data_IF_147569455843
#
_entry.id   IF_147569455843
#
_cell.length_a   1.000
_cell.length_b   1.000
_cell.length_c   1.000
_cell.angle_alpha   90.00
_cell.angle_beta   90.00
_cell.angle_gamma   90.00
#
_symmetry.space_group_name_H-M   'P 1'
#
loop_
_entity.id
_entity.type
_entity.pdbx_description
1 polymer ?
#
# COMPACT_ATOMS: atom_id res chain seq x y z
N UNK A 1 16.22 6.91 15.47
CA UNK A 1 15.29 7.65 15.83
C UNK A 1 14.77 8.19 14.37
N UNK A 2 15.64 9.16 14.10
CA UNK A 2 15.16 10.51 13.39
C UNK A 2 14.74 9.96 11.59
N UNK A 3 15.53 9.47 11.25
CA UNK A 3 15.30 8.41 9.67
C UNK A 3 13.69 7.83 10.06
N UNK A 4 13.22 7.43 10.86
CA UNK A 4 11.96 6.18 10.95
C UNK A 4 11.61 7.00 11.33
N UNK A 5 11.02 8.51 12.54
CA UNK A 5 10.52 9.07 12.61
C UNK A 5 9.77 9.84 11.49
N UNK A 6 10.69 10.52 10.44
CA UNK A 6 10.90 11.46 9.37
C UNK A 6 10.16 10.03 8.03
N UNK A 7 10.21 9.01 8.27
CA UNK A 7 10.04 8.17 7.09
C UNK A 7 8.26 8.09 7.26
N UNK A 8 8.11 7.41 8.43
CA UNK A 8 6.94 6.99 9.47
C UNK A 8 6.10 8.36 9.20
N UNK A 9 6.26 10.03 9.17
CA UNK A 9 5.53 11.20 8.79
C UNK A 9 5.55 11.18 7.32
N UNK A 10 6.44 10.74 6.61
CA UNK A 10 6.13 10.74 5.11
C UNK A 10 4.82 9.98 4.66
N UNK A 11 5.17 8.27 5.29
CA UNK A 11 4.37 7.48 4.65
C UNK A 11 2.61 7.64 4.96
N UNK A 12 2.65 8.01 6.50
CA UNK A 12 1.38 8.56 7.22
C UNK A 12 0.86 9.85 6.15
N UNK A 13 1.82 10.64 5.36
CA UNK A 13 1.18 11.91 4.72
C UNK A 13 0.48 11.32 3.45
N UNK A 14 1.16 10.63 3.29
CA UNK A 14 1.32 10.22 1.67
C UNK A 14 0.48 9.04 1.25
N UNK A 15 0.12 8.19 2.31
CA UNK A 15 -0.60 6.77 2.65
C UNK A 15 -1.94 6.76 3.34
N UNK A 16 -1.77 7.46 4.17
CA UNK A 16 -3.29 7.76 5.28
C UNK A 16 -4.15 9.05 4.80
N UNK A 17 -3.22 10.35 4.94
CA UNK A 17 -3.63 11.57 4.98
C UNK A 17 -3.91 11.87 3.36
N UNK A 18 -3.05 11.46 2.51
CA UNK A 18 -4.20 11.68 0.93
C UNK A 18 -4.52 10.90 0.19
N UNK A 19 -5.82 11.70 -0.14
CA UNK A 19 -6.75 10.96 -0.88
C UNK A 19 -6.73 10.85 -1.56
N UNK A 20 -7.76 9.70 -2.45
CA UNK A 20 -7.97 8.95 -4.01
C UNK A 20 -8.72 10.58 -4.25
N UNK A 21 -9.39 11.64 -4.17
CA UNK A 21 -9.48 12.77 -4.64
C UNK A 21 -8.33 13.89 -5.16
N UNK A 22 -6.90 13.99 -3.76
CA UNK A 22 -6.39 14.60 -4.15
C UNK A 22 -5.37 13.92 -5.14
N UNK A 23 -5.43 12.76 -5.26
CA UNK A 23 -4.23 12.19 -6.43
C UNK A 23 -4.93 12.32 -7.68
N UNK A 24 -6.51 12.36 -7.66
CA UNK A 24 -6.85 12.36 -8.88
C UNK A 24 -6.45 14.00 -9.20
N UNK A 25 -7.14 15.03 -8.81
CA UNK A 25 -7.30 16.02 -8.91
C UNK A 25 -6.22 17.09 -7.97
N UNK A 26 -4.62 16.47 -8.36
CA UNK A 26 -3.39 17.29 -7.31
C UNK A 26 -3.35 18.72 -6.84
N UNK A 27 -3.89 19.45 -8.17
CA UNK A 27 -3.65 21.03 -8.81
C UNK A 27 -5.07 21.74 -8.12
N UNK A 28 -5.79 21.24 -8.12
CA UNK A 28 -7.19 21.77 -7.28
C UNK A 28 -7.18 21.41 -6.11
N UNK A 29 -6.58 20.10 -5.43
CA UNK A 29 -6.31 20.42 -3.71
C UNK A 29 -5.21 20.44 -3.45
N UNK A 30 -4.04 21.31 -4.20
CA UNK A 30 -2.51 21.71 -3.74
C UNK A 30 -2.12 22.02 -2.61
N UNK A 31 -3.22 22.98 -2.08
CA UNK A 31 -3.61 23.48 -0.59
C UNK A 31 -3.60 22.44 0.49
N UNK A 32 -4.65 21.79 0.21
CA UNK A 32 -5.04 20.56 1.09
C UNK A 32 -3.64 19.53 1.23
N UNK A 33 -3.15 19.47 0.28
CA UNK A 33 -1.93 18.79 -0.11
C UNK A 33 -1.00 19.56 0.95
N UNK A 34 -0.34 20.17 0.86
CA UNK A 34 0.65 21.32 0.86
C UNK A 34 0.25 21.19 2.46
N UNK A 35 -0.91 21.59 3.12
CA UNK A 35 -1.06 21.62 4.65
C UNK A 35 -0.95 20.44 5.39
N UNK A 36 -1.18 19.09 5.09
CA UNK A 36 -1.23 18.25 5.98
C UNK A 36 0.03 17.23 5.79
N UNK A 37 1.21 18.23 4.95
CA UNK A 37 2.65 17.59 4.68
C UNK A 37 3.47 18.40 5.56
N UNK A 38 2.89 19.73 5.88
CA UNK A 38 3.42 20.22 6.33
C UNK A 38 3.16 20.20 8.04
N UNK A 39 1.75 19.90 8.33
CA UNK A 39 1.28 19.43 9.63
C UNK A 39 2.31 18.05 10.41
N UNK A 40 2.20 17.07 9.48
CA UNK A 40 2.58 15.83 9.90
C UNK A 40 4.33 16.15 10.39
N UNK A 41 4.92 16.28 8.72
CA UNK A 41 6.30 16.67 9.10
C UNK A 41 6.84 17.82 10.14
N UNK A 42 5.95 18.74 10.09
CA UNK A 42 6.42 20.12 11.19
C UNK A 42 6.34 18.92 12.51
N UNK A 43 5.36 18.45 12.94
CA UNK A 43 5.02 17.96 14.16
C UNK A 43 6.06 17.01 14.80
N UNK A 44 6.60 16.01 13.50
CA UNK A 44 7.85 15.22 13.95
C UNK A 44 9.37 15.79 13.74
N UNK A 45 9.08 17.06 12.79
CA UNK A 45 10.28 18.04 12.80
C UNK A 45 10.64 18.50 14.96
N UNK A 46 9.45 18.88 15.16
CA UNK A 46 9.29 19.80 16.48
C UNK A 46 9.88 19.08 17.26
N UNK A 47 9.20 17.14 17.02
CA UNK A 47 9.48 16.18 18.28
C UNK A 47 10.69 16.31 18.28
N UNK A 48 11.91 16.07 17.02
CA UNK A 48 13.46 15.92 16.69
C UNK A 48 13.99 17.32 17.42
N UNK A 49 13.19 18.21 16.92
CA UNK A 49 14.08 19.57 17.31
C UNK A 49 14.04 19.70 18.82
N UNK A 50 13.30 19.62 19.78
CA UNK A 50 12.53 19.37 21.55
C UNK A 50 13.99 18.16 22.01
N UNK A 51 13.86 16.98 21.09
CA UNK A 51 14.33 15.52 21.91
C UNK A 51 15.89 15.75 21.72
N UNK A 52 15.84 16.03 20.30
CA UNK A 52 17.77 15.80 20.00
C UNK A 52 18.87 17.30 20.61
N UNK A 53 17.96 18.17 20.19
CA UNK A 53 18.52 19.42 19.79
C UNK A 53 17.94 20.36 21.21
N UNK A 54 17.13 20.33 22.33
CA UNK A 54 16.81 20.39 23.42
C UNK A 54 16.18 21.79 22.64
N UNK A 55 15.86 21.96 22.10
CA UNK A 55 14.97 23.29 21.44
C UNK A 55 16.37 24.74 21.02
N UNK A 56 17.44 24.48 20.38
CA UNK A 56 18.60 24.87 20.15
C UNK A 56 18.53 25.41 18.69
N UNK A 57 19.04 26.33 18.15
CA UNK A 57 18.99 26.38 16.51
C UNK A 57 17.87 26.10 16.07
N UNK A 58 16.59 26.56 16.33
CA UNK A 58 15.90 26.49 15.15
C UNK A 58 15.23 26.64 14.01
N UNK A 59 16.30 27.78 13.26
CA UNK A 59 16.75 27.68 11.66
C UNK A 59 17.09 26.72 11.15
N UNK A 60 18.50 25.91 12.14
CA UNK A 60 19.01 24.69 11.39
C UNK A 60 18.07 23.67 11.44
N UNK A 61 17.83 23.32 13.00
CA UNK A 61 17.02 22.11 13.21
C UNK A 61 15.38 21.86 12.90
N UNK A 62 14.65 22.79 12.51
CA UNK A 62 13.52 22.69 12.66
C UNK A 62 12.96 23.29 11.12
N UNK A 63 13.05 25.04 10.81
CA UNK A 63 12.81 25.74 9.72
C UNK A 63 13.56 25.22 8.27
N UNK A 64 14.93 24.94 8.41
CA UNK A 64 15.67 24.23 7.25
C UNK A 64 15.28 23.18 6.98
N UNK A 65 14.75 22.24 7.60
CA UNK A 65 14.14 21.35 6.83
C UNK A 65 13.15 20.67 7.03
N UNK A 66 12.34 21.50 7.71
CA UNK A 66 10.97 21.58 6.97
C UNK A 66 10.86 22.14 5.88
N UNK A 67 11.53 23.40 5.66
CA UNK A 67 11.45 24.02 3.84
C UNK A 67 12.09 23.10 2.21
N UNK A 68 12.67 22.26 3.42
CA UNK A 68 13.54 21.54 2.30
C UNK A 68 13.05 20.92 1.78
N UNK A 69 12.27 19.64 3.10
CA UNK A 69 11.42 17.85 2.83
C UNK A 69 10.25 18.94 2.32
N UNK A 70 9.48 19.56 2.11
CA UNK A 70 8.47 20.68 1.76
C UNK A 70 8.08 20.77 -0.01
N UNK A 71 9.80 21.83 -0.18
CA UNK A 71 10.05 21.68 -1.13
C UNK A 71 10.14 20.89 -2.35
N UNK A 72 10.98 19.87 -2.12
CA UNK A 72 11.35 18.93 -2.63
C UNK A 72 10.35 17.81 -2.86
N UNK A 73 9.58 17.40 -1.44
CA UNK A 73 8.22 17.03 -1.66
C UNK A 73 7.03 17.11 -2.97
N UNK A 74 7.17 18.39 -2.96
CA UNK A 74 6.15 18.95 -4.22
C UNK A 74 6.98 18.63 -5.27
N UNK A 75 8.23 19.00 -6.03
CA UNK A 75 8.87 18.99 -6.84
C UNK A 75 9.35 17.55 -7.47
N UNK A 76 9.32 16.26 -6.23
CA UNK A 76 8.77 14.98 -6.86
C UNK A 76 7.62 14.62 -7.24
N UNK A 77 6.86 15.26 -6.50
CA UNK A 77 5.09 15.28 -6.84
C UNK A 77 4.88 15.54 -8.40
N UNK A 78 5.12 16.89 -8.58
CA UNK A 78 4.76 17.50 -9.83
C UNK A 78 5.87 16.77 -10.88
N UNK A 79 7.03 16.25 -10.87
CA UNK A 79 7.67 15.68 -11.62
C UNK A 79 7.15 14.23 -12.21
N UNK A 80 6.66 13.85 -11.02
CA UNK A 80 5.71 12.81 -11.56
C UNK A 80 4.43 12.57 -12.48
N UNK A 81 3.42 13.51 -11.58
CA UNK A 81 2.17 14.04 -12.34
C UNK A 81 2.65 14.46 -14.05
N UNK A 82 4.02 14.82 -14.38
CA UNK A 82 4.30 15.12 -15.63
C UNK A 82 4.87 13.96 -16.70
N UNK A 83 5.41 13.71 -15.99
CA UNK A 83 5.60 11.83 -16.56
C UNK A 83 4.46 11.02 -16.66
N UNK A 84 3.93 10.84 -15.72
CA UNK A 84 2.58 9.94 -15.87
C UNK A 84 1.77 10.51 -17.09
N UNK A 85 1.24 11.58 -17.05
CA UNK A 85 0.35 12.26 -17.95
C UNK A 85 0.95 12.33 -19.27
N UNK A 86 2.40 12.35 -19.59
CA UNK A 86 2.30 12.27 -20.77
C UNK A 86 2.45 10.64 -21.65
N UNK A 87 2.12 9.59 -20.88
CA UNK A 87 2.05 8.36 -21.33
C UNK A 87 0.91 8.53 -22.03
N UNK A 88 0.98 8.05 -23.23
CA UNK A 88 -0.31 7.31 -23.94
C UNK A 88 -0.98 6.00 -23.20
N UNK A 89 -2.22 5.82 -23.05
CA UNK A 89 -3.15 4.78 -22.54
C UNK A 89 -3.13 3.83 -23.70
N UNK A 90 -2.15 2.70 -23.16
CA UNK A 90 -1.98 1.08 -23.64
C UNK A 90 -1.81 0.05 -22.80
N UNK A 91 -2.36 -0.79 -23.17
CA UNK A 91 -2.44 -2.39 -22.39
C UNK A 91 -1.28 -2.27 -21.36
N UNK A 92 0.21 -1.84 -21.87
CA UNK A 92 0.68 -1.89 -21.16
C UNK A 92 0.93 -1.23 -19.55
N UNK A 93 -0.03 0.08 -19.82
CA UNK A 93 -0.05 1.18 -18.41
C UNK A 93 0.60 0.60 -16.86
N UNK A 94 -0.20 -0.25 -16.96
CA UNK A 94 0.04 -0.88 -15.57
C UNK A 94 1.13 -1.22 -14.61
N UNK A 95 2.05 -1.48 -15.82
CA UNK A 95 3.46 -1.50 -15.27
C UNK A 95 4.60 -0.50 -15.31
N UNK A 96 4.03 0.30 -16.52
CA UNK A 96 4.79 1.25 -16.10
C UNK A 96 4.24 2.57 -15.27
N UNK A 97 2.98 2.01 -14.80
CA UNK A 97 2.53 3.11 -13.30
C UNK A 97 3.42 2.40 -11.97
N UNK A 98 3.32 0.96 -12.43
CA UNK A 98 4.66 0.55 -11.46
C UNK A 98 5.96 0.88 -11.08
N UNK A 99 5.94 1.14 -12.31
CA UNK A 99 7.59 2.23 -12.49
C UNK A 99 7.86 3.05 -11.80
N UNK A 100 6.72 4.04 -12.03
CA UNK A 100 6.88 5.56 -11.82
C UNK A 100 6.40 5.54 -10.24
N UNK A 101 5.45 4.74 -9.58
CA UNK A 101 5.22 4.63 -8.32
C UNK A 101 6.54 3.89 -7.25
N UNK A 102 7.13 3.08 -7.65
CA UNK A 102 8.36 2.89 -7.23
C UNK A 102 9.51 3.83 -7.20
N UNK A 103 9.75 4.50 -8.44
CA UNK A 103 10.61 5.58 -8.50
C UNK A 103 10.20 6.63 -7.70
N UNK A 104 9.09 6.88 -7.61
CA UNK A 104 8.26 8.27 -6.51
C UNK A 104 8.90 7.64 -5.25
N UNK A 105 8.54 6.20 -5.09
CA UNK A 105 8.54 6.18 -3.26
C UNK A 105 10.54 5.69 -2.97
N UNK A 106 10.74 5.46 -3.88
CA UNK A 106 12.71 5.88 -3.93
C UNK A 106 12.99 7.08 -3.83
N UNK A 107 12.58 7.97 -4.43
CA UNK A 107 13.12 9.51 -4.83
C UNK A 107 12.44 9.96 -3.13
N UNK A 108 11.41 10.09 -2.64
CA UNK A 108 11.04 10.69 -1.61
C UNK A 108 11.92 9.67 -0.76
N UNK A 109 12.11 8.86 -0.07
CA UNK A 109 13.31 8.29 0.73
C UNK A 109 14.75 8.63 0.41
N UNK A 110 14.84 8.62 -0.64
CA UNK A 110 16.48 9.57 -1.37
C UNK A 110 16.23 11.01 -0.19
N UNK A 111 14.97 11.48 -0.77
CA UNK A 111 15.60 12.94 0.35
C UNK A 111 15.31 12.93 1.44
N UNK A 112 14.68 12.30 1.89
CA UNK A 112 14.62 11.72 3.60
C UNK A 112 16.16 11.88 4.09
N UNK A 113 16.80 10.65 3.24
CA UNK A 113 18.68 10.71 3.68
C UNK A 113 19.05 12.27 3.73
N UNK A 114 18.63 12.62 2.62
CA UNK A 114 19.62 13.76 2.59
C UNK A 114 19.27 14.65 3.41
N UNK A 115 18.20 14.60 3.55
CA UNK A 115 17.65 15.72 4.71
C UNK A 115 18.45 15.47 5.96
N UNK A 116 18.56 14.23 6.16
CA UNK A 116 19.46 13.82 7.60
C UNK A 116 20.19 13.96 7.17
N UNK A 117 21.31 13.65 6.09
CA UNK A 117 23.17 14.02 5.71
C UNK A 117 23.13 15.27 5.79
N UNK A 118 22.16 16.52 5.58
CA UNK A 118 22.72 17.85 5.64
C UNK A 118 22.03 18.72 6.81
N UNK A 119 21.31 18.40 7.30
CA UNK A 119 20.95 19.22 8.57
C UNK A 119 20.84 18.55 9.97
N UNK A 120 20.91 17.11 10.30
CA UNK A 120 20.86 16.53 11.11
C UNK A 120 22.26 15.42 11.75
N UNK A 121 23.22 16.07 10.89
CA UNK A 121 24.67 16.09 10.52
C UNK A 121 25.11 14.38 10.67
N UNK A 122 24.33 13.62 10.04
CA UNK A 122 24.28 12.36 10.20
C UNK A 122 25.81 11.80 9.29
N UNK A 123 26.78 11.08 9.45
CA UNK A 123 27.46 10.21 8.57
C UNK A 123 26.70 9.06 7.68
N UNK A 124 27.55 9.11 6.38
CA UNK A 124 26.78 7.94 5.63
C UNK A 124 27.26 6.76 6.81
N UNK A 125 28.49 6.46 7.07
CA UNK A 125 29.07 5.39 8.29
C UNK A 125 28.02 5.00 9.37
N UNK A 126 27.93 5.89 9.88
CA UNK A 126 26.80 5.73 11.21
C UNK A 126 25.41 5.30 10.72
N UNK A 127 24.81 5.33 9.58
CA UNK A 127 23.56 4.89 9.19
C UNK A 127 24.21 3.76 8.47
N UNK A 128 25.02 3.76 7.95
CA UNK A 128 25.10 1.72 7.87
C UNK A 128 25.69 1.25 8.52
N UNK A 129 26.25 1.60 9.78
CA UNK A 129 26.15 0.86 10.78
C UNK A 129 24.89 0.37 11.87
N UNK A 130 23.83 1.96 11.42
CA UNK A 130 22.28 1.38 12.30
C UNK A 130 21.68 0.15 11.06
N UNK A 131 22.14 0.77 10.15
CA UNK A 131 21.31 -0.83 9.16
C UNK A 131 21.50 -1.94 9.20
N UNK A 132 23.29 -2.09 9.77
CA UNK A 132 23.94 -3.62 10.10
C UNK A 132 23.10 -3.87 11.56
N UNK A 133 22.87 -2.82 12.24
CA UNK A 133 22.81 -3.38 14.15
C UNK A 133 20.87 -3.90 14.00
N UNK A 134 20.45 -3.40 12.89
CA UNK A 134 19.28 -3.67 12.85
C UNK A 134 18.93 -5.23 12.21
N UNK A 135 20.00 -5.99 11.88
CA UNK A 135 20.44 -7.41 11.94
C UNK A 135 21.37 -7.84 12.79
N UNK A 136 22.06 -6.98 13.71
CA UNK A 136 22.80 -7.40 14.85
C UNK A 136 22.34 -8.44 15.96
N UNK A 137 23.12 -8.42 17.24
CA UNK A 137 22.48 -8.89 18.08
C UNK A 137 21.89 -8.09 18.85
N UNK A 138 22.17 -6.57 18.99
CA UNK A 138 22.04 -5.48 19.63
C UNK A 138 20.64 -5.12 19.13
N UNK A 139 19.03 -5.75 19.65
CA UNK A 139 17.96 -4.63 19.12
C UNK A 139 17.87 -3.62 18.99
N UNK A 140 16.72 -3.30 18.42
CA UNK A 140 16.36 -1.88 19.13
C UNK A 140 15.86 -1.44 19.96
N UNK A 141 16.10 -0.03 20.38
CA UNK A 141 15.28 0.23 21.55
C UNK A 141 14.03 0.10 21.39
N UNK A 142 13.12 0.30 22.44
CA UNK A 142 11.74 -0.01 22.73
C UNK A 142 10.66 1.02 21.74
N UNK A 143 11.21 2.10 21.67
CA UNK A 143 10.57 3.21 21.03
C UNK A 143 10.61 3.28 19.53
N UNK A 144 12.31 2.58 19.36
CA UNK A 144 12.59 2.82 17.82
C UNK A 144 11.72 1.08 17.24
N UNK A 145 11.52 0.10 18.11
CA UNK A 145 10.47 -1.25 17.60
C UNK A 145 9.01 -0.66 17.28
N UNK A 146 8.83 0.39 18.06
CA UNK A 146 7.47 0.82 17.91
C UNK A 146 7.26 1.45 16.67
N UNK A 147 7.93 2.59 16.18
CA UNK A 147 8.17 3.13 14.88
C UNK A 147 8.36 2.41 13.61
N UNK A 148 9.23 1.25 14.03
CA UNK A 148 9.42 0.35 13.13
C UNK A 148 8.16 -0.16 12.71
N UNK A 149 7.62 -1.32 13.34
CA UNK A 149 7.01 -1.69 13.06
C UNK A 149 5.31 -0.75 13.11
N UNK A 150 5.32 -0.01 12.93
CA UNK A 150 4.22 1.14 12.34
C UNK A 150 4.64 1.35 10.84
N UNK A 151 5.75 1.55 10.49
CA UNK A 151 6.55 1.74 9.05
C UNK A 151 5.80 0.36 8.55
N UNK A 152 6.54 -0.71 8.85
CA UNK A 152 6.15 -2.57 8.10
C UNK A 152 4.51 -2.65 8.24
N UNK A 153 3.97 -2.00 9.36
CA UNK A 153 2.54 -1.79 9.28
C UNK A 153 1.89 -1.28 7.87
N UNK A 154 1.95 0.12 7.73
CA UNK A 154 1.78 0.87 6.66
C UNK A 154 2.31 0.03 5.26
N UNK A 155 3.69 -0.54 5.30
CA UNK A 155 4.09 -0.71 3.92
C UNK A 155 3.57 -2.03 3.33
N UNK A 156 3.11 -2.90 5.02
CA UNK A 156 2.13 -4.23 4.45
C UNK A 156 0.82 -3.75 4.43
N UNK A 157 -0.26 -2.74 4.63
CA UNK A 157 -1.30 -2.19 4.37
C UNK A 157 -1.36 -1.55 3.09
N UNK A 158 -0.64 -0.47 2.88
CA UNK A 158 -1.04 0.25 1.91
C UNK A 158 -0.06 0.62 0.96
N UNK A 159 0.69 0.69 1.09
CA UNK A 159 2.32 0.53 0.14
C UNK A 159 1.64 -0.97 -0.73
N UNK A 160 2.11 -1.79 0.05
CA UNK A 160 2.10 -3.54 -0.54
C UNK A 160 0.54 -3.66 -1.33
N UNK A 161 -0.46 -3.06 -1.71
CA UNK A 161 -1.83 -2.82 -1.77
C UNK A 161 -1.91 -2.12 -3.23
N UNK A 162 -1.15 -1.07 -3.13
CA UNK A 162 -0.70 -0.12 -4.67
C UNK A 162 0.09 -0.92 -5.19
N UNK A 163 0.84 -1.47 -5.01
CA UNK A 163 2.04 -2.18 -5.65
C UNK A 163 1.11 -3.37 -6.50
N UNK A 164 0.37 -4.19 -5.29
CA UNK A 164 -0.09 -5.66 -6.21
C UNK A 164 -1.12 -5.23 -7.01
N UNK A 165 -1.88 -3.81 -6.88
CA UNK A 165 -2.73 -3.15 -7.54
C UNK A 165 -2.29 -2.62 -9.49
N UNK A 166 -0.93 -2.75 -8.97
CA UNK A 166 -0.25 -1.97 -10.56
C UNK A 166 0.40 -3.52 -11.02
N UNK A 167 0.37 -4.50 -10.21
CA UNK A 167 1.37 -5.99 -10.61
C UNK A 167 0.20 -6.41 -11.07
N UNK A 168 -1.00 -6.66 -10.93
CA UNK A 168 -2.64 -7.44 -11.43
C UNK A 168 -2.78 -6.51 -12.31
N UNK A 169 -3.21 -4.99 -12.28
CA UNK A 169 -4.09 -4.50 -13.52
C UNK A 169 -5.54 -4.17 -13.04
N UNK A 170 -6.23 -3.94 -14.09
CA UNK A 170 -7.91 -4.10 -14.30
C UNK A 170 -8.32 -5.69 -14.51
N UNK A 171 -9.14 -5.77 -13.36
CA UNK A 171 -9.48 -6.85 -14.07
C UNK A 171 -10.07 -7.60 -15.44
N UNK A 172 -9.94 -8.43 -16.02
CA UNK A 172 -10.47 -8.26 -17.24
C UNK A 172 -11.91 -9.17 -17.69
N UNK A 173 -12.51 -8.02 -18.56
CA UNK A 173 -13.77 -8.19 -18.93
C UNK A 173 -14.76 -9.11 -19.24
N UNK A 174 -13.73 -10.36 -19.20
CA UNK A 174 -14.47 -11.68 -19.38
C UNK A 174 -15.14 -11.81 -17.96
N UNK A 175 -14.48 -11.56 -16.86
CA UNK A 175 -14.45 -11.80 -15.35
C UNK A 175 -15.79 -11.38 -14.95
N UNK A 176 -16.12 -10.18 -15.31
CA UNK A 176 -17.63 -9.66 -15.01
C UNK A 176 -18.50 -10.54 -15.43
N UNK A 177 -18.50 -10.88 -16.30
CA UNK A 177 -19.65 -11.65 -17.38
C UNK A 177 -19.53 -13.08 -16.75
N UNK A 178 -18.50 -13.29 -16.29
CA UNK A 178 -18.86 -14.95 -15.55
C UNK A 178 -18.88 -14.60 -14.42
N UNK A 179 -18.98 -13.94 -13.03
CA UNK A 179 -19.23 -13.80 -11.63
C UNK A 179 -20.90 -13.61 -12.17
N UNK A 180 -21.88 -12.69 -13.08
CA UNK A 180 -22.77 -12.54 -13.96
C UNK A 180 -23.24 -14.24 -14.41
N UNK A 181 -22.80 -15.12 -14.79
CA UNK A 181 -22.90 -16.05 -15.21
C UNK A 181 -23.32 -17.20 -14.22
N UNK A 182 -22.42 -16.90 -12.94
CA UNK A 182 -22.35 -18.05 -12.23
C UNK A 182 -23.54 -17.91 -11.05
N UNK A 183 -23.39 -16.11 -10.51
CA UNK A 183 -24.50 -15.84 -9.83
C UNK A 183 -25.89 -16.26 -10.35
N UNK A 184 -26.24 -16.16 -11.69
CA UNK A 184 -27.36 -16.54 -12.05
C UNK A 184 -27.64 -17.77 -12.55
N UNK A 185 -27.00 -18.61 -12.58
CA UNK A 185 -27.06 -19.93 -12.53
C UNK A 185 -27.57 -20.80 -10.95
N UNK A 186 -26.22 -19.76 -9.96
CA UNK A 186 -27.04 -19.93 -8.67
C UNK A 186 -28.35 -19.65 -8.57
N UNK A 187 -28.71 -18.47 -9.02
CA UNK A 187 -30.09 -17.67 -8.35
C UNK A 187 -31.00 -19.18 -9.16
N UNK A 188 -30.57 -19.55 -10.22
CA UNK A 188 -31.57 -20.45 -11.76
C UNK A 188 -31.75 -21.66 -10.50
N UNK A 189 -30.80 -22.11 -10.11
CA UNK A 189 -30.92 -22.98 -9.32
C UNK A 189 -31.65 -23.26 -7.98
N UNK A 190 -31.56 -21.92 -7.33
CA UNK A 190 -32.30 -22.15 -6.15
C UNK A 190 -33.68 -21.43 -6.45
N UNK A 191 -34.29 -20.78 -7.70
CA UNK A 191 -35.48 -20.51 -8.49
C UNK A 191 -35.96 -22.15 -8.56
N UNK A 192 -35.26 -23.37 -9.13
CA UNK A 192 -35.68 -24.56 -9.60
C UNK A 192 -36.34 -25.31 -8.15
N UNK A 193 -35.63 -25.27 -7.26
CA UNK A 193 -35.72 -25.69 -5.70
C UNK A 193 -36.91 -25.23 -4.98
N UNK A 194 -37.35 -24.04 -5.25
CA UNK A 194 -38.33 -23.23 -4.35
C UNK A 194 -39.60 -23.02 -5.53
N UNK A 195 -40.91 -23.44 -5.47
CA UNK A 195 -42.02 -23.64 -5.84
C UNK A 195 -41.98 -22.72 -7.22
N UNK A 196 -42.82 -23.60 -8.10
CA UNK A 196 -43.69 -22.89 -9.45
C UNK A 196 -44.53 -21.51 -8.65
N UNK A 197 -44.51 -20.50 -9.34
CA UNK A 197 -45.26 -19.70 -9.57
C UNK A 197 -45.92 -19.84 -10.49
N UNK A 198 -47.39 -19.49 -10.57
CA UNK A 198 -48.28 -19.11 -12.07
C UNK A 198 -47.80 -17.92 -12.87
N UNK A 199 -47.80 -18.33 -13.96
CA UNK A 199 -47.69 -17.26 -15.38
C UNK A 199 -48.75 -16.28 -15.19
N UNK A 200 -48.15 -14.68 -14.85
CA UNK A 200 -49.05 -14.15 -15.34
C UNK A 200 -47.82 -12.77 -16.02
N UNK A 201 -48.48 -12.45 -17.11
CA UNK A 201 -48.12 -11.38 -17.66
C UNK A 201 -48.29 -9.87 -17.87
N UNK A 202 -47.11 -9.16 -17.34
CA UNK A 202 -46.97 -8.31 -17.45
C UNK A 202 -45.78 -7.13 -17.47
N UNK A 203 -45.08 -6.99 -18.78
CA UNK A 203 -44.02 -6.76 -19.08
C UNK A 203 -43.49 -5.34 -18.74
N UNK A 204 -43.23 -5.06 -17.70
CA UNK A 204 -42.38 -3.78 -17.26
C UNK A 204 -42.10 -3.69 -16.00
N UNK A 205 -41.11 -4.36 -15.64
CA UNK A 205 -40.17 -4.44 -14.94
C UNK A 205 -38.57 -3.88 -15.25
N UNK A 206 -38.41 -2.66 -15.34
CA UNK A 206 -37.16 -1.72 -15.22
C UNK A 206 -36.24 -2.96 -15.01
N UNK A 207 -35.54 -3.49 -15.38
CA UNK A 207 -34.14 -4.21 -14.92
C UNK A 207 -33.20 -2.76 -14.42
N UNK A 208 -33.45 -3.33 -13.47
CA UNK A 208 -32.27 -1.92 -12.18
C UNK A 208 -30.91 -3.02 -12.16
N UNK A 209 -30.38 -2.73 -13.49
CA UNK A 209 -29.15 -2.76 -13.67
C UNK A 209 -28.11 -2.62 -11.76
N UNK A 210 -28.14 -3.46 -10.63
CA UNK A 210 -27.84 -3.23 -9.57
C UNK A 210 -26.29 -2.53 -9.87
N UNK A 211 -26.07 -1.74 -10.01
CA UNK A 211 -24.65 -1.30 -10.64
C UNK A 211 -23.92 -1.18 -8.69
N UNK A 212 -22.78 -2.55 -8.96
CA UNK A 212 -22.05 -2.83 -7.60
C UNK A 212 -20.96 -1.94 -7.57
N UNK A 213 -21.21 -0.65 -7.60
CA UNK A 213 -20.40 0.44 -7.43
C UNK A 213 -19.46 0.92 -6.41
N UNK A 214 -19.64 -0.07 -5.58
CA UNK A 214 -19.23 0.80 -3.53
C UNK A 214 -18.79 -0.36 -2.69
N UNK A 215 -19.51 -1.35 -2.79
CA UNK A 215 -19.31 -1.64 -1.48
C UNK A 215 -18.03 -3.15 -1.49
N UNK A 216 -18.30 -3.69 -2.69
CA UNK A 216 -17.61 -5.12 -3.08
C UNK A 216 -15.79 -4.74 -3.47
N UNK A 217 -15.00 -3.20 -3.60
CA UNK A 217 -13.87 -2.58 -3.69
C UNK A 217 -13.37 -2.86 -2.45
N UNK A 218 -13.99 -2.31 -1.12
CA UNK A 218 -13.48 -2.51 0.38
C UNK A 218 -12.97 -3.61 0.85
N UNK A 219 -13.61 -4.97 0.42
CA UNK A 219 -13.47 -5.80 1.16
C UNK A 219 -12.39 -6.78 0.56
N UNK A 220 -12.12 -6.38 -0.70
CA UNK A 220 -10.52 -7.11 -1.39
C UNK A 220 -9.46 -6.65 -1.04
N UNK A 221 -9.34 -5.45 -0.61
CA UNK A 221 -8.76 -4.19 -0.28
C UNK A 221 -8.39 -4.89 1.44
N UNK A 222 -9.46 -5.11 2.34
CA UNK A 222 -9.72 -5.74 3.47
C UNK A 222 -8.28 -7.01 3.44
N UNK A 223 -9.16 -8.13 2.68
CA UNK A 223 -8.67 -9.13 2.32
C UNK A 223 -7.15 -9.08 2.50
N UNK A 224 -6.93 -8.30 1.82
CA UNK A 224 -5.78 -8.22 1.01
C UNK A 224 -4.39 -8.11 2.40
N UNK A 225 -5.30 -7.05 3.17
CA UNK A 225 -4.09 -6.52 4.57
C UNK A 225 -4.12 -7.72 5.32
N UNK A 226 -5.33 -8.05 5.81
CA UNK A 226 -5.16 -9.01 6.72
C UNK A 226 -4.41 -10.25 6.54
N UNK A 227 -4.45 -10.94 5.00
CA UNK A 227 -3.83 -12.23 4.58
C UNK A 227 -1.84 -11.86 4.80
N UNK A 228 -1.73 -10.81 4.10
CA UNK A 228 -0.21 -10.03 4.59
C UNK A 228 0.32 -9.79 6.02
N UNK A 229 -0.36 -9.40 6.96
CA UNK A 229 -0.34 -9.49 8.30
C UNK A 229 -0.25 -10.50 8.78
N UNK A 230 -0.94 -11.81 8.55
CA UNK A 230 -0.77 -13.15 8.66
C UNK A 230 0.40 -13.47 8.38
N UNK A 231 0.93 -12.92 7.33
CA UNK A 231 1.93 -13.95 6.39
C UNK A 231 3.26 -13.30 7.16
N UNK A 232 3.23 -12.00 7.32
CA UNK A 232 4.09 -11.54 8.84
C UNK A 232 4.29 -12.06 9.72
N UNK A 233 3.55 -12.89 10.61
CA UNK A 233 2.87 -12.53 12.12
C UNK A 233 3.57 -14.74 12.24
N UNK A 234 3.72 -15.14 10.67
CA UNK A 234 3.74 -16.21 10.37
C UNK A 234 5.10 -16.43 10.04
N UNK A 235 5.51 -15.50 9.28
CA UNK A 235 7.09 -15.07 9.01
C UNK A 235 7.76 -15.17 10.44
N UNK A 236 7.56 -14.30 11.05
CA UNK A 236 8.15 -13.88 12.47
C UNK A 236 8.19 -15.36 13.36
N UNK A 237 7.40 -15.92 13.27
CA UNK A 237 7.38 -17.55 14.04
C UNK A 237 7.75 -18.16 13.57
N UNK A 238 8.51 -18.36 12.46
CA UNK A 238 9.29 -19.46 11.30
C UNK A 238 8.35 -20.45 10.64
N UNK A 239 6.95 -20.14 10.73
CA UNK A 239 5.97 -21.01 11.12
C UNK A 239 5.78 -20.97 9.24
N UNK A 240 6.75 -21.34 8.29
CA UNK A 240 6.65 -21.08 6.26
C UNK A 240 5.55 -22.38 6.16
N UNK A 241 5.15 -23.41 6.84
CA UNK A 241 4.30 -24.53 6.39
C UNK A 241 2.89 -23.98 6.78
N UNK A 242 2.41 -23.00 7.35
CA UNK A 242 1.32 -22.27 7.36
C UNK A 242 1.16 -21.78 6.49
N UNK A 243 1.90 -20.98 6.20
CA UNK A 243 1.68 -20.01 4.80
C UNK A 243 0.98 -20.97 3.70
N UNK A 244 2.22 -21.73 3.30
CA UNK A 244 1.90 -22.91 2.08
C UNK A 244 0.29 -22.96 2.62
N UNK A 245 0.24 -23.48 3.67
CA UNK A 245 -1.41 -23.80 4.07
C UNK A 245 -2.70 -22.99 3.50
N UNK A 246 -2.78 -21.90 3.96
CA UNK A 246 -3.01 -20.58 3.70
C UNK A 246 -3.29 -20.63 1.80
N UNK A 247 -2.05 -20.23 1.15
CA UNK A 247 -2.04 -20.34 0.14
C UNK A 247 -3.33 -21.51 -0.64
N UNK A 248 -2.81 -23.36 -0.29
CA UNK A 248 -3.32 -24.20 -0.63
C UNK A 248 -5.10 -23.85 -0.37
N UNK A 249 -4.95 -23.57 1.17
CA UNK A 249 -6.92 -24.04 1.53
C UNK A 249 -7.33 -22.29 0.49
N UNK A 250 -7.11 -20.89 0.17
CA UNK A 250 -7.39 -20.39 -0.97
C UNK A 250 -7.41 -20.50 -2.16
N UNK A 251 -6.83 -21.31 -2.09
CA UNK A 251 -6.97 -22.21 -4.16
C UNK A 251 -8.31 -23.14 -4.21
N UNK A 252 -8.32 -24.16 -3.16
CA UNK A 252 -9.31 -24.59 -3.11
C UNK A 252 -10.52 -24.36 -2.72
N UNK A 253 -10.54 -23.10 -2.17
CA UNK A 253 -12.06 -22.52 -2.07
C UNK A 253 -12.25 -21.69 -3.06
N UNK A 254 -11.46 -21.50 -3.99
CA UNK A 254 -11.41 -21.21 -5.66
C UNK A 254 -11.37 -21.92 -6.92
N UNK A 255 -11.28 -23.49 -6.38
CA UNK A 255 -10.93 -24.79 -7.54
C UNK A 255 -11.76 -24.63 -8.25
N UNK A 256 -12.97 -24.04 -9.09
CA UNK A 256 -13.83 -24.34 -9.70
C UNK A 256 -13.82 -22.67 -10.64
N UNK A 257 -12.81 -22.06 -9.96
CA UNK A 257 -12.67 -20.56 -10.65
C UNK A 257 -11.63 -20.69 -11.72
N UNK A 258 -10.94 -21.48 -10.96
CA UNK A 258 -9.53 -21.67 -11.47
C UNK A 258 -9.59 -22.41 -12.82
N UNK A 259 -10.40 -22.89 -13.20
CA UNK A 259 -10.95 -23.31 -14.28
C UNK A 259 -10.87 -22.62 -15.80
N UNK A 260 -11.19 -21.29 -15.58
CA UNK A 260 -11.21 -19.99 -16.30
C UNK A 260 -9.62 -19.69 -16.39
N UNK A 261 -9.10 -19.50 -17.54
CA UNK A 261 -7.26 -19.16 -17.45
C UNK A 261 -7.03 -17.48 -17.24
N UNK A 262 -8.25 -16.94 -17.61
CA UNK A 262 -7.69 -15.45 -17.49
C UNK A 262 -8.26 -15.18 -15.49
N UNK A 263 -9.09 -15.68 -14.94
CA UNK A 263 -9.04 -15.81 -13.58
C UNK A 263 -7.72 -16.49 -12.76
N UNK A 264 -7.78 -17.67 -13.57
CA UNK A 264 -5.97 -18.57 -12.84
C UNK A 264 -4.83 -17.61 -12.61
N UNK A 265 -5.04 -17.06 -13.83
CA UNK A 265 -3.92 -15.99 -14.04
C UNK A 265 -3.97 -14.06 -13.34
N UNK A 266 -4.95 -13.86 -12.98
CA UNK A 266 -5.12 -12.53 -12.13
C UNK A 266 -5.29 -13.11 -10.61
N UNK A 267 -5.71 -14.56 -10.34
CA UNK A 267 -4.98 -14.81 -8.94
C UNK A 267 -4.36 -15.39 -8.40
N UNK A 268 -3.67 -16.00 -9.01
CA UNK A 268 -2.43 -16.31 -8.98
C UNK A 268 -0.91 -15.45 -9.11
N UNK A 269 -1.21 -14.08 -9.77
CA UNK A 269 -0.27 -13.08 -9.82
C UNK A 269 -0.76 -12.00 -8.63
N UNK A 270 -1.89 -11.77 -8.23
CA UNK A 270 -2.55 -11.12 -7.18
C UNK A 270 -1.72 -12.01 -5.89
N UNK A 271 -2.30 -13.03 -5.44
CA UNK A 271 -2.12 -14.34 -4.27
C UNK A 271 -0.69 -13.86 -3.94
N UNK A 272 0.49 -14.41 -4.99
CA UNK A 272 1.86 -14.76 -5.24
C UNK A 272 2.53 -13.49 -5.38
N UNK A 273 2.18 -12.35 -5.80
CA UNK A 273 2.49 -10.81 -5.41
C UNK A 273 2.35 -10.39 -3.67
N UNK A 274 1.49 -10.63 -3.63
CA UNK A 274 0.80 -10.30 -2.07
C UNK A 274 1.72 -10.94 -0.95
N UNK A 275 2.24 -12.24 -1.17
CA UNK A 275 2.76 -12.97 -0.27
C UNK A 275 4.13 -12.78 -0.18
N UNK A 276 4.78 -12.58 -1.41
CA UNK A 276 5.77 -12.20 -1.90
C UNK A 276 6.50 -11.33 -0.85
N UNK A 277 5.43 -10.03 -0.97
CA UNK A 277 5.54 -8.37 -0.39
C UNK A 277 5.75 -9.44 1.31
N UNK A 278 4.05 -9.81 1.78
CA UNK A 278 4.13 -10.27 2.89
C UNK A 278 5.76 -11.01 3.58
N UNK A 279 6.40 -12.05 3.07
CA UNK A 279 7.47 -12.61 3.52
C UNK A 279 8.28 -11.57 3.32
N UNK A 280 8.93 -10.65 2.55
CA UNK A 280 9.64 -9.56 2.56
C UNK A 280 9.67 -8.94 3.99
N UNK A 281 8.85 -8.07 4.18
CA UNK A 281 8.73 -7.71 5.41
C UNK A 281 8.35 -8.24 6.71
N UNK A 282 7.84 -9.82 6.53
CA UNK A 282 7.99 -10.58 7.46
C UNK A 282 9.83 -10.95 7.93
N UNK A 283 10.41 -11.04 7.21
CA UNK A 283 11.81 -11.40 7.05
C UNK A 283 12.47 -9.95 7.63
N UNK A 284 12.16 -8.92 7.15
CA UNK A 284 12.68 -7.45 8.26
C UNK A 284 12.06 -7.47 9.43
N UNK A 285 11.23 -8.02 9.62
CA UNK A 285 10.71 -7.82 11.01
C UNK A 285 11.67 -8.81 11.90
N UNK A 286 11.89 -9.96 11.24
CA UNK A 286 12.35 -11.38 12.06
C UNK A 286 13.54 -10.97 12.49
N UNK A 287 14.21 -9.86 11.04
CA UNK A 287 15.67 -9.59 11.62
C UNK A 287 16.04 -8.83 12.88
N UNK A 288 14.82 -8.18 13.56
CA UNK A 288 14.84 -6.88 14.42
C UNK A 288 14.38 -7.73 15.72
N UNK A 289 13.33 -8.77 15.89
CA UNK A 289 12.82 -9.53 16.41
C UNK A 289 13.46 -10.75 17.75
N UNK A 290 14.72 -10.84 17.02
CA UNK A 290 15.50 -11.99 17.69
C UNK A 290 15.85 -11.39 19.09
#
# INVERSE_FOLDING_TARGET
MTVLLLLLAHLIADFWLQTDQMVKNKIKHLKKHIFHHLLTTGMVLAIIWGYQYEFQNIIMYFILPLIFIIITHLLIDMLKIKLVDSIKRSPTDHIIRLRYFLLDQVLHAMMIIIACLLFFRMKVAEMTTSLLDLYGTNGLSPFNTFLFISIIYILATSVSGHIVKFIVGSLPSELVNFEGELTLRHQMNDTTEKSQPKMENSFTEEYHYFTYSSPLRSRGKLIGYIERLLVIILTVIGSYSSIAFIIAAKSIARFKQLEDRSWAEYFLLGTLSSIFLGLVLGLAVQGIIK
#
